data_IF_723207498254
#
_entry.id   IF_723207498254
#
_cell.length_a   1.000
_cell.length_b   1.000
_cell.length_c   1.000
_cell.angle_alpha   90.00
_cell.angle_beta   90.00
_cell.angle_gamma   90.00
#
_symmetry.space_group_name_H-M   'P 1'
#
loop_
_entity.id
_entity.type
_entity.pdbx_description
1 polymer ?
#
# COMPACT_ATOMS: atom_id res chain seq x y z
N UNK A 1 -0.21 -3.27 -17.00
CA UNK A 1 -0.31 -4.76 -17.10
C UNK A 1 0.77 -5.19 -17.06
N UNK A 2 1.50 -4.70 -18.05
CA UNK A 2 2.87 -5.60 -18.78
C UNK A 2 3.66 -5.63 -17.27
N UNK A 3 3.94 -4.58 -16.74
CA UNK A 3 5.59 -4.83 -15.62
C UNK A 3 4.65 -5.77 -14.35
N UNK A 4 3.34 -5.16 -14.04
CA UNK A 4 2.52 -5.98 -12.96
C UNK A 4 2.63 -7.62 -13.49
N UNK A 5 2.39 -8.09 -14.31
CA UNK A 5 2.09 -9.54 -14.73
C UNK A 5 3.43 -9.95 -14.86
N UNK A 6 4.75 -8.90 -15.67
CA UNK A 6 6.25 -9.24 -15.45
C UNK A 6 6.53 -9.68 -14.16
N UNK A 7 6.09 -8.74 -12.85
CA UNK A 7 6.44 -9.15 -12.02
C UNK A 7 6.21 -10.25 -11.19
N UNK A 8 4.69 -10.36 -11.22
CA UNK A 8 3.97 -12.01 -10.85
C UNK A 8 4.63 -13.16 -11.58
N UNK A 9 5.04 -12.88 -12.86
CA UNK A 9 5.93 -14.17 -13.35
C UNK A 9 7.06 -14.84 -12.84
N UNK A 10 7.80 -13.49 -12.20
CA UNK A 10 8.98 -13.33 -11.08
C UNK A 10 8.61 -14.03 -9.82
N UNK A 11 7.78 -14.55 -9.66
CA UNK A 11 7.49 -15.30 -8.44
C UNK A 11 7.21 -16.66 -8.97
N UNK A 12 6.43 -16.80 -10.01
CA UNK A 12 6.19 -18.10 -10.36
C UNK A 12 7.26 -18.99 -10.79
N UNK A 13 7.81 -20.02 -10.15
CA UNK A 13 8.86 -20.94 -10.23
C UNK A 13 8.63 -21.40 -11.69
N UNK A 14 7.51 -21.89 -12.24
CA UNK A 14 6.99 -22.37 -14.12
C UNK A 14 7.18 -21.48 -14.72
N UNK A 15 7.17 -20.27 -14.35
CA UNK A 15 7.18 -19.23 -15.88
C UNK A 15 8.57 -19.27 -16.77
N UNK A 16 8.59 -19.15 -17.61
CA UNK A 16 9.36 -19.25 -19.16
C UNK A 16 10.18 -17.65 -18.55
N UNK A 17 11.73 -17.93 -18.10
CA UNK A 17 12.23 -16.57 -18.35
C UNK A 17 11.82 -15.64 -19.61
N UNK A 18 11.81 -16.10 -20.78
CA UNK A 18 11.67 -15.06 -22.24
C UNK A 18 10.08 -14.45 -21.74
N UNK A 19 9.27 -15.42 -21.27
CA UNK A 19 7.77 -14.34 -21.19
C UNK A 19 7.95 -13.55 -20.31
N UNK A 20 8.66 -13.64 -18.57
CA UNK A 20 9.07 -12.99 -17.73
C UNK A 20 9.95 -11.66 -18.06
N UNK A 21 10.54 -11.67 -18.84
CA UNK A 21 11.71 -10.76 -19.11
C UNK A 21 10.86 -9.94 -20.63
N UNK A 22 9.81 -10.69 -21.73
CA UNK A 22 9.57 -10.27 -22.34
C UNK A 22 8.56 -8.81 -21.88
N UNK A 23 7.48 -9.83 -20.69
CA UNK A 23 6.40 -8.70 -19.87
C UNK A 23 7.16 -7.25 -19.77
N UNK A 24 8.13 -7.71 -19.01
CA UNK A 24 8.61 -6.53 -17.61
C UNK A 24 9.41 -5.82 -19.22
N UNK A 25 10.05 -6.14 -20.24
CA UNK A 25 10.69 -5.39 -20.97
C UNK A 25 9.48 -4.09 -21.97
N UNK A 26 9.04 -4.89 -22.10
CA UNK A 26 7.60 -4.22 -22.83
C UNK A 26 6.35 -3.22 -21.91
N UNK A 27 6.59 -3.39 -20.46
CA UNK A 27 5.82 -2.70 -20.17
C UNK A 27 6.85 -1.58 -19.38
N UNK A 28 7.84 -1.41 -19.42
CA UNK A 28 9.06 -0.20 -19.36
C UNK A 28 9.20 0.07 -20.40
N UNK A 29 9.04 -0.28 -21.45
CA UNK A 29 9.01 0.71 -22.65
C UNK A 29 7.59 0.89 -23.13
N UNK A 30 6.46 0.75 -22.55
CA UNK A 30 5.52 1.11 -23.06
C UNK A 30 5.30 2.61 -22.27
N UNK A 31 5.47 2.08 -21.10
CA UNK A 31 5.50 3.86 -19.43
C UNK A 31 6.34 4.95 -20.27
N UNK A 32 8.12 4.07 -20.61
CA UNK A 32 9.33 5.34 -20.88
C UNK A 32 8.08 6.31 -22.62
N UNK A 33 8.07 5.14 -23.46
CA UNK A 33 7.19 5.47 -24.44
C UNK A 33 6.14 6.96 -24.52
N UNK A 34 5.03 6.07 -23.11
CA UNK A 34 4.07 6.97 -22.56
C UNK A 34 4.79 8.19 -22.00
N UNK A 35 5.41 8.46 -21.22
CA UNK A 35 6.25 9.31 -20.57
C UNK A 35 6.85 10.51 -22.11
N UNK A 36 7.41 10.01 -23.24
CA UNK A 36 8.13 10.77 -24.07
C UNK A 36 6.94 11.44 -25.25
N UNK A 37 5.92 10.45 -25.01
CA UNK A 37 4.58 11.07 -25.37
C UNK A 37 3.68 11.98 -24.66
N UNK A 38 3.67 12.20 -23.18
CA UNK A 38 3.03 12.96 -22.70
C UNK A 38 3.68 14.07 -22.24
N UNK A 39 5.17 13.98 -22.73
CA UNK A 39 6.35 15.37 -22.74
C UNK A 39 5.15 16.43 -23.33
N UNK A 40 5.16 17.96 -22.53
CA UNK A 40 4.22 18.63 -24.07
C UNK A 40 3.22 18.89 -23.99
N UNK A 41 2.66 17.82 -23.89
CA UNK A 41 0.94 17.48 -24.39
C UNK A 41 0.11 18.02 -22.89
N UNK A 42 -0.51 18.96 -23.11
CA UNK A 42 -1.39 19.41 -21.78
C UNK A 42 -3.16 18.27 -21.53
N UNK A 43 -3.17 17.54 -22.88
CA UNK A 43 -3.83 16.86 -23.08
C UNK A 43 -3.72 15.19 -23.40
N UNK A 44 -2.78 14.89 -22.93
CA UNK A 44 -2.73 13.77 -22.17
C UNK A 44 -3.73 13.37 -21.33
N UNK A 45 -4.10 11.92 -21.67
CA UNK A 45 -4.91 11.34 -20.10
C UNK A 45 -3.98 11.25 -18.82
N UNK A 46 -2.68 11.50 -19.08
CA UNK A 46 -2.15 11.26 -17.65
C UNK A 46 -0.64 12.38 -17.81
N UNK A 47 -1.33 13.70 -17.81
CA UNK A 47 -0.44 15.00 -18.05
C UNK A 47 0.89 14.90 -16.71
N UNK A 48 2.00 14.60 -17.11
CA UNK A 48 2.99 15.02 -16.35
C UNK A 48 3.16 16.70 -15.86
N UNK A 49 2.03 17.23 -15.86
CA UNK A 49 1.87 18.16 -14.82
C UNK A 49 1.51 18.15 -13.70
N UNK A 50 1.01 17.02 -13.48
CA UNK A 50 0.46 16.56 -11.87
C UNK A 50 1.63 16.79 -10.73
N UNK A 51 2.67 16.34 -11.25
CA UNK A 51 4.13 16.40 -10.55
C UNK A 51 4.58 17.52 -10.46
N UNK A 52 3.97 18.47 -10.75
CA UNK A 52 4.45 19.85 -10.43
C UNK A 52 3.72 20.36 -9.02
N UNK A 53 2.74 19.72 -8.81
CA UNK A 53 2.12 19.86 -7.69
C UNK A 53 2.37 18.93 -6.43
N UNK A 54 3.43 19.79 -5.38
CA UNK A 54 4.74 19.23 -4.44
C UNK A 54 3.82 17.80 -3.84
N UNK A 55 2.55 18.19 -2.85
CA UNK A 55 1.47 17.33 -2.58
C UNK A 55 1.32 15.98 -3.13
N UNK A 56 0.91 16.07 -4.25
CA UNK A 56 1.38 15.22 -5.34
C UNK A 56 1.86 14.27 -5.08
N UNK A 57 3.44 14.75 -6.26
CA UNK A 57 4.51 14.34 -6.03
C UNK A 57 5.25 13.26 -4.53
N UNK A 58 4.82 14.63 -3.64
CA UNK A 58 5.20 13.38 -2.27
C UNK A 58 4.17 12.36 -2.11
N UNK A 59 2.95 12.36 -2.12
CA UNK A 59 2.06 11.43 -1.93
C UNK A 59 1.93 10.46 -2.73
N UNK A 60 2.51 10.57 -4.35
CA UNK A 60 2.55 9.22 -5.16
C UNK A 60 3.95 8.35 -4.49
N UNK A 61 5.12 9.19 -4.30
CA UNK A 61 6.31 8.69 -3.73
C UNK A 61 6.38 8.12 -2.01
N UNK A 62 5.23 8.28 -1.57
CA UNK A 62 4.75 8.42 0.05
C UNK A 62 4.10 6.88 -0.09
N UNK A 63 2.96 6.92 -0.93
CA UNK A 63 1.87 5.47 -1.57
C UNK A 63 2.90 4.48 -1.81
N UNK A 64 3.76 4.40 -2.90
CA UNK A 64 4.92 3.64 -3.27
C UNK A 64 5.50 3.25 -2.28
N UNK A 65 6.23 3.77 -1.31
CA UNK A 65 6.97 3.46 -0.20
C UNK A 65 6.55 2.52 0.29
N UNK A 66 5.09 3.20 1.24
CA UNK A 66 4.30 2.25 1.94
C UNK A 66 3.86 0.69 1.64
N UNK A 67 3.74 1.21 0.11
CA UNK A 67 2.60 -0.14 -0.17
C UNK A 67 4.05 -1.00 -0.26
N UNK A 68 5.12 -1.38 -0.85
CA UNK A 68 6.26 -1.69 -1.21
C UNK A 68 6.44 -2.34 0.56
N UNK A 69 6.77 -1.60 1.65
CA UNK A 69 6.41 -2.08 2.80
C UNK A 69 5.21 -2.95 3.15
N UNK A 70 3.91 -2.72 3.00
CA UNK A 70 2.75 -3.13 3.84
C UNK A 70 2.66 -4.18 3.04
N UNK A 71 2.63 -4.53 1.79
CA UNK A 71 2.02 -5.64 1.12
C UNK A 71 2.76 -6.66 1.40
N UNK A 72 3.80 -7.22 1.94
CA UNK A 72 4.55 -8.25 2.45
C UNK A 72 3.62 -8.96 3.60
N UNK A 73 3.23 -8.09 4.69
CA UNK A 73 2.77 -8.49 5.97
C UNK A 73 1.37 -9.49 6.06
N UNK A 74 0.12 -9.24 5.24
CA UNK A 74 -0.63 -10.23 4.93
C UNK A 74 -0.08 -11.14 4.12
N UNK A 75 1.06 -11.97 4.18
CA UNK A 75 2.08 -13.19 3.87
C UNK A 75 2.51 -13.35 4.68
N UNK A 76 3.44 -12.78 5.42
CA UNK A 76 4.36 -12.91 6.08
C UNK A 76 3.68 -13.73 7.65
N UNK A 77 2.52 -12.69 8.04
CA UNK A 77 1.80 -13.11 9.23
C UNK A 77 1.18 -13.94 9.31
N UNK A 78 0.64 -15.08 8.47
CA UNK A 78 0.63 -16.35 8.24
C UNK A 78 1.35 -17.47 8.49
N UNK A 79 2.10 -17.31 7.74
CA UNK A 79 3.34 -17.73 7.67
C UNK A 79 4.51 -18.29 9.03
N UNK A 80 4.04 -16.56 9.74
CA UNK A 80 4.99 -16.49 10.90
C UNK A 80 3.98 -17.17 12.27
N UNK A 81 2.82 -17.44 11.91
CA UNK A 81 1.76 -18.05 13.08
C UNK A 81 1.67 -19.38 12.79
N UNK A 82 1.77 -19.91 11.60
CA UNK A 82 1.96 -21.52 11.55
C UNK A 82 3.76 -21.89 11.31
N UNK A 83 4.67 -21.10 11.51
CA UNK A 83 6.34 -21.83 12.22
C UNK A 83 6.64 -21.58 12.76
N UNK A 84 6.63 -20.48 13.33
CA UNK A 84 6.26 -19.90 14.98
C UNK A 84 6.05 -20.54 16.02
N UNK A 85 4.57 -20.81 16.00
CA UNK A 85 3.50 -20.91 16.90
C UNK A 85 2.77 -22.07 16.68
N UNK A 86 3.52 -22.61 15.45
CA UNK A 86 2.65 -23.99 15.36
C UNK A 86 1.27 -23.99 14.95
N UNK A 87 0.58 -22.85 14.55
CA UNK A 87 -1.61 -22.86 14.29
C UNK A 87 -1.34 -23.33 13.04
N UNK A 88 -2.78 -23.52 12.97
CA UNK A 88 -2.82 -24.20 11.56
C UNK A 88 -3.03 -23.61 10.74
N UNK A 89 -3.42 -23.68 9.69
CA UNK A 89 -3.85 -22.64 8.39
C UNK A 89 -4.68 -21.54 8.46
N UNK A 90 -6.22 -22.48 9.30
CA UNK A 90 -7.42 -22.35 9.26
C UNK A 90 -7.58 -20.77 10.91
N UNK A 91 -6.61 -21.54 11.53
CA UNK A 91 -6.65 -20.02 12.86
C UNK A 91 -5.48 -19.02 12.51
N UNK A 92 -4.60 -19.26 11.61
CA UNK A 92 -3.91 -18.19 11.07
C UNK A 92 -4.34 -17.45 10.00
N UNK A 93 -5.30 -17.71 9.17
CA UNK A 93 -6.23 -17.08 8.65
C UNK A 93 -7.17 -15.84 9.46
N UNK A 94 -7.77 -16.91 10.26
CA UNK A 94 -8.52 -16.00 11.53
C UNK A 94 -8.12 -14.84 12.12
N UNK A 95 -6.99 -15.10 12.04
CA UNK A 95 -5.92 -13.97 12.89
C UNK A 95 -5.83 -12.86 12.01
N UNK A 96 -5.95 -12.86 10.55
CA UNK A 96 -5.84 -11.86 9.67
C UNK A 96 -7.38 -10.70 10.07
N UNK A 97 -8.42 -11.19 10.52
CA UNK A 97 -9.95 -11.05 10.62
C UNK A 97 -9.33 -9.44 11.47
N UNK A 98 -8.98 -8.86 12.80
CA UNK A 98 -8.75 -8.05 13.48
C UNK A 98 -8.49 -7.22 12.60
N UNK A 99 -7.41 -7.13 11.50
CA UNK A 99 -6.86 -6.08 10.90
C UNK A 99 -7.75 -4.95 9.97
N UNK A 100 -8.63 -6.59 9.39
CA UNK A 100 -9.69 -5.82 8.25
C UNK A 100 -10.37 -5.56 9.39
N UNK A 101 -11.24 -5.96 10.00
CA UNK A 101 -12.29 -5.40 10.86
C UNK A 101 -11.75 -4.19 11.41
N UNK A 102 -10.81 -3.51 11.72
CA UNK A 102 -10.32 -2.68 12.19
C UNK A 102 -10.15 -1.50 11.18
N UNK A 103 -9.27 -1.95 10.36
CA UNK A 103 -9.30 -1.20 8.90
C UNK A 103 -10.93 -0.71 8.25
N UNK A 104 -11.65 -1.25 8.56
CA UNK A 104 -13.00 -1.25 7.79
C UNK A 104 -13.70 0.45 8.83
N UNK A 105 -13.57 -0.08 10.51
CA UNK A 105 -14.24 0.60 11.67
C UNK A 105 -13.33 2.20 11.41
N UNK A 106 -12.00 2.03 11.37
CA UNK A 106 -10.98 3.43 11.30
C UNK A 106 -11.62 4.01 9.48
N UNK A 107 -11.31 3.13 9.03
CA UNK A 107 -11.95 4.04 7.28
C UNK A 107 -13.40 4.65 7.52
N UNK A 108 -14.24 4.47 8.43
CA UNK A 108 -15.38 5.41 8.53
C UNK A 108 -15.15 6.52 9.41
N UNK A 109 -14.11 6.73 10.75
CA UNK A 109 -14.30 7.52 11.47
C UNK A 109 -12.79 8.34 10.98
N UNK A 110 -11.90 8.04 10.41
CA UNK A 110 -10.45 8.80 9.82
C UNK A 110 -10.84 10.30 9.58
N UNK A 111 -12.10 10.69 8.46
CA UNK A 111 -12.38 11.99 8.14
C UNK A 111 -12.76 12.88 9.49
N UNK A 112 -13.68 12.66 10.31
CA UNK A 112 -13.26 13.05 12.21
C UNK A 112 -12.34 13.65 12.51
N UNK A 113 -10.98 12.51 12.16
CA UNK A 113 -9.75 12.36 12.77
C UNK A 113 -9.13 13.46 12.21
N UNK A 114 -8.94 13.24 10.74
CA UNK A 114 -8.73 14.32 9.74
C UNK A 114 -9.29 15.96 10.15
N UNK A 115 -10.26 16.21 10.14
CA UNK A 115 -10.94 17.95 10.48
C UNK A 115 -10.34 18.04 11.78
N UNK A 116 -10.18 17.06 12.55
CA UNK A 116 -9.97 17.34 14.03
C UNK A 116 -8.37 17.69 14.50
N UNK A 117 -7.44 17.20 13.89
CA UNK A 117 -6.73 16.92 14.19
C UNK A 117 -5.05 17.36 13.17
N UNK A 118 -5.89 17.53 11.96
CA UNK A 118 -5.14 17.85 10.43
C UNK A 118 -4.35 16.41 10.05
N UNK A 119 -4.31 16.39 8.93
CA UNK A 119 -2.80 15.22 8.35
C UNK A 119 -1.92 14.92 8.76
N UNK A 120 -1.04 16.14 9.24
CA UNK A 120 -0.07 15.71 9.36
C UNK A 120 -0.13 15.09 10.99
N UNK A 121 -0.20 15.74 12.21
CA UNK A 121 -0.67 15.12 12.99
C UNK A 121 -1.49 13.38 13.16
N UNK A 122 -2.22 13.42 12.55
CA UNK A 122 -2.78 12.14 12.33
C UNK A 122 -1.47 10.60 11.59
N UNK A 123 -1.01 11.27 10.49
CA UNK A 123 0.44 10.98 9.92
C UNK A 123 1.34 10.10 10.79
N UNK A 124 1.52 11.17 11.09
CA UNK A 124 2.70 11.24 12.36
C UNK A 124 2.55 10.36 13.67
N UNK A 125 1.19 10.33 14.14
CA UNK A 125 0.46 9.39 15.41
C UNK A 125 0.57 7.84 14.81
N UNK A 126 -0.20 8.00 13.63
CA UNK A 126 -0.34 6.39 12.92
C UNK A 126 0.62 5.76 12.63
N UNK A 127 1.65 6.17 12.19
CA UNK A 127 3.34 5.86 11.69
C UNK A 127 3.89 5.38 12.73
N UNK A 128 4.07 6.20 13.80
CA UNK A 128 4.14 5.75 15.34
C UNK A 128 3.27 4.37 15.71
N UNK A 129 2.29 4.63 15.86
CA UNK A 129 1.46 3.32 15.91
C UNK A 129 1.79 1.89 15.32
N UNK A 130 2.03 2.40 13.80
CA UNK A 130 2.13 1.13 13.32
C UNK A 130 3.33 0.90 13.35
N UNK A 131 4.53 1.70 13.71
CA UNK A 131 5.96 0.75 14.37
C UNK A 131 5.58 0.47 15.57
N UNK A 132 4.99 0.47 16.76
CA UNK A 132 5.06 0.23 17.73
C UNK A 132 4.36 -1.07 17.47
N UNK A 133 3.40 -1.31 16.51
CA UNK A 133 2.89 -2.73 16.56
C UNK A 133 3.59 -3.68 15.80
N UNK A 134 4.42 -3.34 14.86
CA UNK A 134 5.51 -4.05 14.72
C UNK A 134 6.65 -4.83 15.05
N UNK A 135 7.14 -3.33 16.23
CA UNK A 135 7.63 -3.94 17.12
C UNK A 135 7.05 -5.05 18.06
N UNK A 136 6.03 -5.15 18.48
CA UNK A 136 4.93 -5.25 19.24
C UNK A 136 5.08 -6.66 18.61
N UNK A 137 5.03 -6.88 17.28
CA UNK A 137 4.88 -8.58 16.10
C UNK A 137 6.09 -9.49 16.68
N UNK A 138 7.36 -8.83 16.92
CA UNK A 138 8.42 -8.77 16.60
C UNK A 138 9.15 -9.76 17.72
N UNK A 139 8.08 -9.37 19.28
CA UNK A 139 8.22 -9.24 20.75
C UNK A 139 6.90 -10.41 20.90
N UNK A 140 6.11 -11.16 20.26
CA UNK A 140 5.71 -12.24 20.53
C UNK A 140 6.16 -13.34 20.16
N UNK A 141 5.79 -14.87 21.14
CA UNK A 141 6.37 -15.39 21.24
C UNK A 141 5.00 -16.96 21.67
N UNK A 142 5.63 -18.18 21.48
CA UNK A 142 4.21 -19.09 22.24
C UNK A 142 3.99 -19.46 23.55
N UNK A 143 4.20 -18.66 24.24
CA UNK A 143 3.72 -17.99 25.56
C UNK A 143 2.75 -16.92 25.78
N UNK A 144 2.74 -15.90 24.84
CA UNK A 144 1.53 -14.75 24.50
C UNK A 144 0.04 -15.65 25.02
N UNK A 145 -0.21 -14.65 25.57
CA UNK A 145 -1.70 -14.70 25.07
C UNK A 145 -2.22 -14.16 23.87
N UNK A 146 -3.22 -15.07 23.82
CA UNK A 146 -3.60 -14.88 22.32
C UNK A 146 -4.62 -13.26 21.86
N UNK A 147 -4.63 -12.97 23.33
CA UNK A 147 -5.91 -11.62 23.51
C UNK A 147 -4.83 -10.72 23.02
N UNK A 148 -3.27 -10.20 23.76
CA UNK A 148 -2.71 -9.37 22.86
C UNK A 148 -1.96 -9.67 21.90
N UNK A 149 -1.36 -10.77 20.86
CA UNK A 149 -1.87 -10.98 19.07
C UNK A 149 -2.46 -10.00 18.98
N UNK A 150 -4.33 -10.34 19.36
CA UNK A 150 -5.98 -9.95 18.34
C UNK A 150 -5.20 -8.16 18.72
N UNK A 151 -5.13 -8.20 20.20
CA UNK A 151 -5.15 -6.39 20.31
C UNK A 151 -3.77 -5.34 19.26
N UNK A 152 -2.91 -6.19 19.27
CA UNK A 152 -1.84 -5.98 18.57
C UNK A 152 -1.68 -5.90 17.11
N UNK A 153 -2.84 -6.93 16.27
CA UNK A 153 -3.05 -7.06 15.14
C UNK A 153 -4.28 -5.55 14.64
N UNK A 154 -5.22 -5.53 16.17
CA UNK A 154 -6.18 -4.86 15.42
C UNK A 154 -5.58 -3.33 15.26
N UNK A 155 -4.65 -2.91 16.27
CA UNK A 155 -3.61 -1.74 16.33
C UNK A 155 -2.70 -1.23 15.05
N UNK A 156 -2.57 -2.27 14.51
CA UNK A 156 -1.80 -2.70 13.13
C UNK A 156 -2.92 -1.99 12.35
N UNK A 157 -3.99 -2.47 12.17
CA UNK A 157 -5.04 -2.74 11.00
C UNK A 157 -5.70 -1.03 10.81
N UNK A 158 -5.91 -1.04 12.30
CA UNK A 158 -6.67 0.86 12.39
C UNK A 158 -5.24 1.76 11.96
N UNK A 159 -4.22 1.78 12.66
CA UNK A 159 -2.57 2.98 11.87
C UNK A 159 -2.71 2.34 10.37
N UNK A 160 -2.45 1.15 9.75
CA UNK A 160 -2.80 1.31 8.29
C UNK A 160 -3.14 1.73 7.42
N UNK A 161 -4.95 1.61 8.20
CA UNK A 161 -6.33 2.42 7.12
C UNK A 161 -5.92 3.67 7.66
N UNK A 162 -5.55 4.49 8.83
CA UNK A 162 -5.35 5.86 8.66
C UNK A 162 -4.39 6.16 8.55
N UNK A 163 -3.45 5.77 7.87
CA UNK A 163 -2.24 6.16 6.66
C UNK A 163 -2.58 6.29 5.75
N UNK A 164 -3.25 5.35 5.20
CA UNK A 164 -3.68 4.65 3.65
C UNK A 164 -4.53 5.69 3.24
N UNK A 165 -5.54 6.26 3.95
CA UNK A 165 -6.50 6.96 3.81
C UNK A 165 -6.30 8.28 3.54
N UNK A 166 -5.31 8.88 4.71
CA UNK A 166 -4.88 10.02 4.96
C UNK A 166 -3.74 10.48 3.44
N UNK A 167 -2.92 9.74 3.36
CA UNK A 167 -1.89 9.60 2.27
C UNK A 167 -2.92 9.92 0.57
N UNK A 168 -3.68 8.67 0.62
CA UNK A 168 -4.57 8.50 -1.00
C UNK A 168 -5.31 10.33 -0.75
N UNK A 169 -6.31 10.57 0.43
CA UNK A 169 -6.61 12.11 -0.02
C UNK A 169 -5.83 13.16 -0.02
N UNK A 170 -4.55 13.50 1.24
CA UNK A 170 -3.65 14.15 0.36
C UNK A 170 -3.32 14.61 -0.53
N UNK A 171 -3.18 13.29 -1.46
CA UNK A 171 -2.24 13.09 -2.43
C UNK A 171 -2.96 13.84 -4.10
N UNK A 172 -4.23 13.57 -3.44
CA UNK A 172 -5.11 14.25 -4.36
C UNK A 172 -5.74 15.19 -4.48
N UNK A 173 -5.44 15.95 -3.04
CA UNK A 173 -6.39 16.74 -1.93
C UNK A 173 -5.99 18.73 -2.72
N UNK A 174 -4.75 18.59 -3.83
CA UNK A 174 -4.63 19.51 -4.10
C UNK A 174 -4.46 20.07 -5.48
N UNK A 175 -4.84 19.01 -6.39
CA UNK A 175 -5.46 19.16 -7.70
C UNK A 175 -6.47 19.33 -7.62
N UNK A 176 -6.54 20.14 -9.19
CA UNK A 176 -7.94 20.67 -9.73
C UNK A 176 -8.97 19.99 -9.75
N UNK A 177 -10.28 20.13 -9.63
CA UNK A 177 -11.59 18.98 -10.22
C UNK A 177 -10.88 18.58 -11.72
N UNK A 178 -10.36 19.29 -12.54
CA UNK A 178 -10.29 18.47 -14.14
C UNK A 178 -8.71 18.05 -13.98
N UNK A 179 -7.60 17.86 -12.87
CA UNK A 179 -6.76 16.85 -12.82
C UNK A 179 -7.63 15.97 -11.71
N UNK A 180 -8.06 15.53 -11.04
CA UNK A 180 -8.45 14.84 -9.89
C UNK A 180 -8.41 13.12 -10.77
N UNK A 181 -9.22 13.47 -11.43
CA UNK A 181 -9.40 11.96 -12.61
C UNK A 181 -8.42 11.61 -13.19
N UNK A 182 -7.48 12.21 -13.52
CA UNK A 182 -6.10 12.20 -13.99
C UNK A 182 -5.12 10.89 -12.73
N UNK A 183 -5.56 12.25 -12.15
CA UNK A 183 -4.50 11.97 -10.54
C UNK A 183 -4.81 11.08 -9.56
N UNK A 184 -5.62 10.30 -9.47
CA UNK A 184 -6.94 9.41 -8.89
C UNK A 184 -6.07 7.86 -10.03
N UNK A 185 -6.55 8.05 -10.86
CA UNK A 185 -5.41 7.07 -12.13
C UNK A 185 -4.52 6.91 -11.66
N UNK A 186 -3.32 7.95 -11.58
CA UNK A 186 -1.95 7.60 -11.56
C UNK A 186 -2.13 6.87 -9.95
N UNK A 187 -2.55 7.72 -9.21
CA UNK A 187 -2.43 7.03 -7.96
C UNK A 187 -3.00 5.43 -8.05
N UNK A 188 -4.04 4.83 -8.13
CA UNK A 188 -3.86 3.53 -8.88
C UNK A 188 -3.22 3.00 -9.66
N UNK A 189 -2.21 3.74 -10.62
CA UNK A 189 -1.45 2.75 -11.22
C UNK A 189 -0.26 2.60 -10.55
N UNK A 190 0.26 3.47 -9.61
CA UNK A 190 1.45 3.63 -8.55
C UNK A 190 1.30 2.57 -7.36
N UNK A 191 -0.13 2.46 -7.36
CA UNK A 191 -0.50 1.62 -6.12
C UNK A 191 -0.41 -0.06 -6.66
N UNK A 192 -0.76 -0.19 -7.64
CA UNK A 192 -1.07 -1.46 -8.36
C UNK A 192 0.61 -1.54 -8.64
N UNK A 193 1.58 -1.26 -9.12
CA UNK A 193 2.84 -1.59 -9.19
C UNK A 193 3.45 -1.81 -7.85
N UNK A 194 3.31 -1.01 -6.61
CA UNK A 194 3.75 -0.94 -5.42
C UNK A 194 3.34 -2.56 -4.75
N UNK A 195 2.09 -3.32 -4.98
CA UNK A 195 1.94 -4.19 -4.71
C UNK A 195 2.69 -5.65 -5.20
N UNK A 196 2.87 -5.04 -7.13
CA UNK A 196 3.67 -5.95 -7.26
C UNK A 196 4.70 -6.24 -7.12
N UNK A 197 5.63 -5.14 -6.47
CA UNK A 197 7.35 -5.30 -5.75
C UNK A 197 7.18 -5.61 -4.87
N UNK A 198 6.22 -5.88 -4.02
CA UNK A 198 5.83 -6.22 -2.23
C UNK A 198 5.83 -7.23 -2.00
#
# INVERSE_FOLDING_TARGET
PGLTFGLDLMGESRASPWLTYGALFSGIALLVAYGLYAKGRPQAILPLSLFDVRTFRLGISANMLIRLSGSSVPFLLPLMFQLSFGYNAEMSGWLLAPIALMSVIFKTIIGGILNRFGYKTTLIAASAGMTVSIIGMALLDDSTPLVWIVVNLMSYGACMSMIFTSINTLTVGDLSAEQSGAGSTLLSIVQQVGIGFG
#
